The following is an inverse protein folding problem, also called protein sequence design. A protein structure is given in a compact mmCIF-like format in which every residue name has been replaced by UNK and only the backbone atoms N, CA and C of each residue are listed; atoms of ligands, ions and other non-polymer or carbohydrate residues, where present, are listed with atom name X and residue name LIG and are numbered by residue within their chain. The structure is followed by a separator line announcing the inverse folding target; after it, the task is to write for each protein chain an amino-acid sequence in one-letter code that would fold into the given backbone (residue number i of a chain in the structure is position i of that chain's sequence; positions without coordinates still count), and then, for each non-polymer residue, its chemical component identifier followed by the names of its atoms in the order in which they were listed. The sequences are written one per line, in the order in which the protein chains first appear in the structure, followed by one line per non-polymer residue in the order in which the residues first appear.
data_IF_057047015998
#
_entry.id   IF_057047015998
#
_cell.length_a   1.000
_cell.length_b   1.000
_cell.length_c   1.000
_cell.angle_alpha   90.00
_cell.angle_beta   90.00
_cell.angle_gamma   90.00
#
_symmetry.space_group_name_H-M   'P 1'
#
loop_
_entity.id
_entity.type
_entity.pdbx_description
1 polymer ?
#
# COMPACT_ATOMS: atom_id res chain seq x y z
N UNK A 1 -6.93 -1.15 1.17
CA UNK A 1 -5.68 -2.54 1.11
C UNK A 1 -4.69 -2.01 1.42
N UNK A 2 -3.72 -2.84 1.42
CA UNK A 2 -2.33 -2.39 1.55
C UNK A 2 -1.45 -3.33 0.76
N UNK A 3 -0.75 -2.80 0.29
CA UNK A 3 0.20 -3.21 -1.01
C UNK A 3 1.91 -2.86 -0.58
N UNK A 4 2.48 -3.99 -0.11
CA UNK A 4 4.08 -3.98 -0.36
C UNK A 4 4.38 -3.94 -1.53
N UNK A 5 5.19 -2.83 -1.65
CA UNK A 5 6.05 -2.49 -2.84
C UNK A 5 7.27 -2.99 -2.07
N UNK A 6 8.21 -3.31 -3.44
CA UNK A 6 10.04 -3.58 -3.04
C UNK A 6 10.75 -2.86 -1.90
N UNK A 7 11.20 -3.33 -0.93
CA UNK A 7 11.39 -2.88 0.03
C UNK A 7 11.19 -2.71 1.42
N UNK A 8 11.14 -1.50 2.48
CA UNK A 8 10.46 -1.18 3.31
C UNK A 8 9.47 -0.35 3.53
N UNK A 9 8.59 -0.15 2.31
CA UNK A 9 7.40 0.60 1.80
C UNK A 9 6.37 0.27 1.24
N UNK A 10 5.62 0.41 2.16
CA UNK A 10 3.99 -0.10 2.20
C UNK A 10 3.04 0.72 1.40
N UNK A 11 2.18 0.98 0.86
CA UNK A 11 1.00 1.63 0.53
C UNK A 11 -0.64 1.39 1.12
N UNK A 12 -1.23 1.75 1.70
CA UNK A 12 -2.34 2.29 2.22
C UNK A 12 -3.36 2.93 1.38
N UNK A 13 -4.22 2.71 1.01
CA UNK A 13 -5.61 3.12 0.14
C UNK A 13 -7.14 2.63 -0.72
N UNK A 14 -7.23 3.18 -0.99
CA UNK A 14 -8.40 2.45 -1.49
C UNK A 14 -7.91 2.24 -3.00
N UNK A 15 -8.22 0.79 -2.99
CA UNK A 15 -8.27 0.63 -4.53
C UNK A 15 -9.73 0.66 -5.74
N UNK A 16 -9.11 1.12 -6.35
CA UNK A 16 -9.83 1.57 -7.65
C UNK A 16 -9.95 0.67 -8.99
N UNK A 17 -9.46 0.32 -9.29
CA UNK A 17 -8.73 -0.20 -10.57
C UNK A 17 -7.52 -1.37 -10.92
N UNK A 18 -7.68 -2.29 -11.17
CA UNK A 18 -6.31 -3.12 -11.29
C UNK A 18 -6.72 -3.60 -13.01
N UNK A 19 -5.06 -4.24 -13.04
CA UNK A 19 -5.68 -4.66 -14.71
C UNK A 19 -4.51 -6.22 -14.72
N UNK A 20 -5.23 -7.45 -15.65
CA UNK A 20 -4.01 -8.36 -15.54
C UNK A 20 -2.94 -8.78 -15.14
N UNK A 21 -2.02 -7.19 -15.44
CA UNK A 21 -0.42 -7.26 -15.71
C UNK A 21 0.03 -6.99 -13.62
N UNK A 22 -1.44 -7.03 -13.11
CA UNK A 22 -1.13 -6.59 -11.55
C UNK A 22 -1.13 -5.20 -11.30
N UNK A 23 -1.25 -4.43 -12.30
CA UNK A 23 -0.96 -2.58 -12.08
C UNK A 23 -2.04 -2.17 -11.57
N UNK A 24 -1.92 -1.63 -10.16
CA UNK A 24 -2.97 -0.88 -9.70
C UNK A 24 -3.14 0.61 -9.64
N UNK A 25 -4.67 0.78 -9.48
CA UNK A 25 -5.28 2.55 -9.24
C UNK A 25 -5.23 2.43 -7.81
N UNK A 26 -4.76 3.00 -6.63
CA UNK A 26 -4.74 3.86 -5.66
C UNK A 26 -5.60 5.29 -5.01
N UNK A 27 -6.34 4.92 -4.37
CA UNK A 27 -7.22 6.25 -3.59
C UNK A 27 -6.74 6.61 -2.87
N UNK A 28 -7.25 7.60 -1.71
CA UNK A 28 -6.65 8.24 -0.89
C UNK A 28 -4.86 7.84 0.09
N UNK A 29 -4.10 7.63 -0.79
CA UNK A 29 -2.85 6.88 -0.53
C UNK A 29 -2.39 7.35 0.48
N UNK A 30 -1.63 6.80 1.64
CA UNK A 30 -0.85 6.79 2.62
C UNK A 30 0.36 6.07 2.33
N UNK A 31 1.28 6.08 2.18
CA UNK A 31 2.80 6.08 2.31
C UNK A 31 3.02 5.67 3.38
N UNK A 32 3.91 4.27 4.03
CA UNK A 32 4.16 3.73 5.51
C UNK A 32 5.66 3.27 4.64
N UNK A 33 6.71 3.86 5.54
CA UNK A 33 8.10 3.18 5.46
C UNK A 33 8.10 2.81 7.41
N UNK A 34 8.84 1.60 7.23
CA UNK A 34 9.10 0.91 8.02
C UNK A 34 10.60 1.13 8.45
N UNK A 35 11.12 1.24 9.78
CA UNK A 35 12.38 1.32 10.13
C UNK A 35 12.52 0.52 11.71
N UNK A 36 13.20 -0.57 11.45
CA UNK A 36 12.69 -1.05 13.31
C UNK A 36 11.67 -1.11 14.05
N UNK A 37 11.20 -0.31 15.18
CA UNK A 37 10.12 -0.58 15.64
C UNK A 37 9.39 0.67 15.44
N UNK A 38 9.80 1.01 14.64
CA UNK A 38 9.02 2.67 14.04
C UNK A 38 8.69 2.65 13.01
N UNK A 39 7.80 3.81 12.46
CA UNK A 39 7.69 4.02 10.94
C UNK A 39 7.04 5.49 10.68
N UNK A 40 7.58 5.86 9.21
CA UNK A 40 6.93 7.26 9.52
C UNK A 40 6.10 7.15 8.02
N UNK A 41 4.91 7.84 8.16
CA UNK A 41 3.63 8.06 7.01
C UNK A 41 3.80 9.38 6.23
N UNK A 42 3.47 9.34 4.85
CA UNK A 42 3.32 10.57 3.93
C UNK A 42 1.58 10.20 3.15
N UNK A 43 1.02 11.35 3.51
CA UNK A 43 -0.28 11.08 3.12
C UNK A 43 0.18 11.61 1.31
N UNK A 44 -0.02 10.52 -0.03
CA UNK A 44 0.17 10.76 -1.04
C UNK A 44 -1.39 11.29 -1.72
N UNK A 45 -2.37 10.31 -1.84
CA UNK A 45 -3.46 11.13 -2.30
C UNK A 45 -3.49 9.43 -3.74
N UNK A 46 -3.71 10.03 -5.27
CA UNK A 46 -4.02 9.16 -6.22
C UNK A 46 -2.80 8.24 -7.19
N UNK A 47 -2.43 6.84 -6.51
CA UNK A 47 -0.90 6.52 -6.99
C UNK A 47 -1.71 5.31 -8.52
N UNK A 48 -0.98 5.48 -9.35
CA UNK A 48 -0.53 4.40 -10.39
C UNK A 48 0.73 3.94 -9.98
N UNK A 49 0.48 2.38 -9.38
CA UNK A 49 1.47 1.57 -8.83
C UNK A 49 1.83 0.54 -10.37
N UNK A 50 2.91 0.07 -10.50
CA UNK A 50 3.30 -1.05 -11.68
C UNK A 50 3.08 -2.25 -11.08
N UNK A 51 2.42 -3.20 -11.67
CA UNK A 51 2.71 -4.91 -10.82
C UNK A 51 4.22 -5.38 -10.70
N UNK A 52 5.24 -5.05 -11.39
CA UNK A 52 6.38 -5.60 -11.54
C UNK A 52 7.22 -5.07 -10.36
N UNK A 53 6.64 -3.97 -9.60
CA UNK A 53 7.21 -3.61 -8.20
C UNK A 53 6.41 -4.11 -6.74
N UNK A 54 4.92 -4.70 -7.37
CA UNK A 54 4.08 -5.44 -6.05
C UNK A 54 4.92 -6.79 -5.77
N UNK A 55 5.35 -6.63 -4.17
CA UNK A 55 5.71 -8.49 -4.17
C UNK A 55 4.16 -8.79 -3.29
N UNK A 56 3.27 -8.39 -2.67
CA UNK A 56 2.22 -8.95 -2.17
C UNK A 56 0.96 -7.56 -1.91
N UNK A 57 0.17 -8.17 -1.80
CA UNK A 57 -1.52 -7.17 -1.58
C UNK A 57 -2.48 -7.82 -1.11
N UNK A 58 -2.81 -7.17 0.20
CA UNK A 58 -4.11 -7.92 1.05
C UNK A 58 -5.05 -6.87 1.51
N UNK A 59 -6.21 -7.03 1.93
CA UNK A 59 -7.07 -6.82 2.86
C UNK A 59 -6.77 -5.99 4.11
N UNK A 60 -6.33 -4.98 4.66
CA UNK A 60 -5.91 -4.96 6.11
C UNK A 60 -7.38 -4.91 6.60
N UNK A 61 -7.59 -5.68 8.03
CA UNK A 61 -8.73 -5.31 8.82
C UNK A 61 -8.35 -4.30 9.87
N UNK A 62 -9.48 -3.65 10.07
CA UNK A 62 -9.04 -2.19 10.74
C UNK A 62 -9.22 -2.60 12.35
N UNK A 63 -9.53 -3.75 12.82
CA UNK A 63 -9.97 -3.67 14.32
C UNK A 63 -8.56 -4.48 14.72
N UNK A 64 -7.38 -4.95 13.79
CA UNK A 64 -6.30 -5.33 13.91
C UNK A 64 -5.24 -4.59 14.48
N UNK A 65 -5.04 -3.59 13.86
CA UNK A 65 -4.24 -2.11 14.21
C UNK A 65 -4.03 -1.36 15.01
N UNK A 66 -5.24 -1.70 16.15
CA UNK A 66 -5.72 -0.82 17.46
C UNK A 66 -5.45 -1.28 18.78
N UNK A 67 -4.42 -3.01 18.69
CA UNK A 67 -4.08 -3.81 20.23
C UNK A 67 -2.52 -3.72 19.71
#
# INVERSE_FOLDING_TARGET
IMVAVRGNTYLYGTLRSYDQYGNIVLQDTVERVYYRQSYAEAARGLFLVRGQVISSMGRVDPQREHD
#
